data_IF_976336047355
#
_entry.id   IF_976336047355
#
_cell.length_a   1.000
_cell.length_b   1.000
_cell.length_c   1.000
_cell.angle_alpha   90.00
_cell.angle_beta   90.00
_cell.angle_gamma   90.00
#
_symmetry.space_group_name_H-M   'P 1'
#
loop_
_entity.id
_entity.type
_entity.pdbx_description
1 polymer ?
#
# COMPACT_ATOMS: atom_id res chain seq x y z
N UNK A 1 -4.54 -8.96 12.40
CA UNK A 1 -3.68 -7.70 12.25
C UNK A 1 -3.51 -7.37 10.51
N UNK A 2 -4.05 -6.28 9.88
CA UNK A 2 -4.27 -5.90 8.49
C UNK A 2 -2.51 -6.17 8.29
N UNK A 3 -1.77 -6.46 7.48
CA UNK A 3 -0.69 -6.61 6.71
C UNK A 3 -0.75 -5.60 5.66
N UNK A 4 -0.32 -4.35 5.42
CA UNK A 4 -0.13 -3.61 4.50
C UNK A 4 1.03 -3.46 3.44
N UNK A 5 1.29 -3.37 2.23
CA UNK A 5 2.16 -3.55 1.24
C UNK A 5 2.22 -2.58 1.07
N UNK A 6 3.24 -1.53 1.04
CA UNK A 6 3.61 -0.55 -0.38
C UNK A 6 4.78 -0.95 -0.94
N UNK A 7 4.21 -0.75 -2.11
CA UNK A 7 5.17 -1.21 -3.57
C UNK A 7 5.60 -0.66 -4.03
N UNK A 8 6.86 -0.30 -3.80
CA UNK A 8 7.91 1.14 -5.45
C UNK A 8 8.95 1.22 -4.70
N UNK A 9 9.91 1.83 -5.55
CA UNK A 9 11.38 2.10 -5.09
C UNK A 9 11.84 2.99 -4.23
N UNK A 10 10.48 4.00 -3.47
CA UNK A 10 10.84 4.90 -3.18
C UNK A 10 10.94 5.99 -3.36
N UNK A 11 10.02 6.37 -4.40
CA UNK A 11 9.60 7.66 -5.24
C UNK A 11 8.75 8.26 -4.44
N UNK A 12 8.51 9.78 -4.39
CA UNK A 12 7.69 11.02 -3.71
C UNK A 12 6.54 9.97 -3.83
N UNK A 13 5.77 10.01 -4.59
CA UNK A 13 4.41 9.25 -4.70
C UNK A 13 4.49 7.91 -3.62
N UNK A 14 5.12 6.65 -4.11
CA UNK A 14 5.43 5.49 -3.42
C UNK A 14 5.16 6.12 -1.21
N UNK A 15 5.68 7.23 -0.92
CA UNK A 15 5.85 7.60 0.67
C UNK A 15 4.33 8.04 0.67
N UNK A 16 3.71 9.00 0.15
CA UNK A 16 2.60 9.47 0.05
C UNK A 16 1.45 8.69 0.07
N UNK A 17 1.42 7.61 -0.84
CA UNK A 17 1.14 6.31 -0.73
C UNK A 17 0.79 5.57 1.14
N UNK A 18 1.83 5.75 1.27
CA UNK A 18 2.47 4.96 2.86
C UNK A 18 1.74 5.98 3.35
N UNK A 19 2.22 6.98 3.54
CA UNK A 19 1.45 8.53 4.50
C UNK A 19 0.01 7.97 4.59
N UNK A 20 -0.81 8.14 3.47
CA UNK A 20 -2.27 7.61 3.36
C UNK A 20 -2.39 6.19 3.68
N UNK A 21 -1.77 5.17 3.69
CA UNK A 21 -2.00 4.33 3.95
C UNK A 21 -2.08 4.36 5.76
N UNK A 22 -1.47 5.18 6.60
CA UNK A 22 -1.00 4.87 7.66
C UNK A 22 -2.12 5.55 8.28
N UNK A 23 -2.55 6.75 7.72
CA UNK A 23 -3.43 7.53 8.54
C UNK A 23 -4.87 6.97 7.80
N UNK A 24 -5.01 5.97 7.18
CA UNK A 24 -6.67 5.09 7.10
C UNK A 24 -6.56 4.27 7.65
N UNK A 25 -5.53 3.54 8.19
CA UNK A 25 -5.41 2.45 9.59
C UNK A 25 -5.75 2.59 10.57
N UNK A 26 -5.17 3.73 11.08
CA UNK A 26 -5.04 4.53 12.07
C UNK A 26 -6.58 5.04 12.16
N UNK A 27 -7.31 5.74 10.94
CA UNK A 27 -8.31 6.42 11.16
C UNK A 27 -9.53 5.33 11.73
N UNK A 28 -9.25 4.04 10.94
CA UNK A 28 -10.24 3.16 11.50
C UNK A 28 -9.95 2.44 12.54
N UNK A 29 -8.91 2.42 13.13
CA UNK A 29 -8.64 1.79 14.82
C UNK A 29 -8.11 0.85 15.01
N UNK A 30 -7.91 0.08 13.75
CA UNK A 30 -7.45 -1.09 13.25
C UNK A 30 -6.41 -1.44 13.86
N UNK A 31 -5.70 -2.89 13.92
CA UNK A 31 -4.20 -3.10 13.97
C UNK A 31 -4.10 -3.74 12.54
N UNK A 32 -2.58 -3.13 12.79
CA UNK A 32 -1.94 -2.97 10.93
C UNK A 32 -0.34 -2.78 11.13
N UNK A 33 0.11 -3.42 9.88
CA UNK A 33 1.46 -3.83 10.19
C UNK A 33 1.68 -3.33 8.40
N UNK A 34 2.49 -2.18 8.45
CA UNK A 34 2.88 -1.11 7.13
C UNK A 34 4.23 -1.64 6.62
N UNK A 35 4.22 -2.90 5.20
CA UNK A 35 5.89 -3.29 4.91
C UNK A 35 6.21 -2.31 3.57
N UNK A 36 7.15 -1.91 3.46
CA UNK A 36 7.68 -1.46 2.38
C UNK A 36 8.31 -2.69 1.48
N UNK A 37 8.22 -2.41 0.02
CA UNK A 37 8.58 -3.43 -1.20
C UNK A 37 9.27 -2.42 -1.61
N UNK A 38 10.48 -2.73 -1.77
CA UNK A 38 11.18 -1.61 -2.62
C UNK A 38 12.21 -2.28 -3.84
N UNK A 39 12.18 -3.87 -3.45
CA UNK A 39 12.61 -4.75 -4.68
C UNK A 39 12.43 -4.82 -5.75
N UNK A 40 12.59 -4.59 -6.77
CA UNK A 40 11.80 -4.70 -8.12
C UNK A 40 11.29 -6.08 -8.30
N UNK A 41 12.25 -7.06 -8.06
CA UNK A 41 11.42 -8.48 -8.09
C UNK A 41 10.88 -9.19 -7.68
N UNK A 42 10.84 -8.25 -6.49
CA UNK A 42 9.55 -8.89 -5.28
C UNK A 42 8.08 -8.11 -6.06
N UNK A 43 8.51 -7.07 -6.71
CA UNK A 43 7.55 -5.92 -7.06
C UNK A 43 6.61 -7.22 -7.91
N UNK A 44 7.45 -7.21 -9.08
CA UNK A 44 7.20 -8.55 -10.45
C UNK A 44 6.32 -9.82 -9.51
N UNK A 45 6.82 -10.04 -8.96
CA UNK A 45 6.53 -11.16 -8.11
C UNK A 45 4.68 -10.84 -7.76
N UNK A 46 5.17 -10.04 -7.44
CA UNK A 46 3.32 -9.81 -7.09
C UNK A 46 2.58 -9.78 -8.21
N UNK A 47 2.87 -9.30 -9.18
CA UNK A 47 2.10 -9.27 -10.52
C UNK A 47 1.88 -7.37 -10.81
N UNK A 48 2.34 -6.52 -9.77
CA UNK A 48 2.39 -5.33 -10.19
C UNK A 48 3.38 -4.63 -11.38
N UNK A 49 2.86 -3.77 -12.34
CA UNK A 49 3.62 -3.65 -13.22
C UNK A 49 4.01 -2.10 -12.88
N UNK A 50 3.05 -1.28 -12.54
CA UNK A 50 3.10 0.31 -12.12
C UNK A 50 3.04 0.28 -11.10
N UNK A 51 3.95 1.43 -10.31
CA UNK A 51 4.30 1.41 -9.26
C UNK A 51 3.48 3.29 -8.80
N UNK A 52 3.38 3.54 -7.72
CA UNK A 52 3.15 2.75 -6.64
C UNK A 52 2.12 1.82 -6.68
N UNK A 53 2.33 1.01 -5.46
CA UNK A 53 1.58 -0.11 -5.38
C UNK A 53 0.60 -0.30 -4.13
N UNK A 54 -0.63 -0.96 -3.84
CA UNK A 54 -0.61 -1.15 -1.92
C UNK A 54 -1.56 -3.17 -2.00
N UNK A 55 -0.86 -3.48 -1.51
CA UNK A 55 -1.44 -4.57 -1.60
C UNK A 55 -1.91 -4.92 0.17
N UNK A 56 -2.94 -5.38 0.44
CA UNK A 56 -3.43 -5.60 2.02
C UNK A 56 -3.48 -7.61 2.31
N UNK A 57 -3.26 -7.72 2.96
CA UNK A 57 -3.16 -9.12 2.95
C UNK A 57 -2.71 -10.31 1.47
N UNK A 58 -1.75 -9.42 0.98
CA UNK A 58 -1.10 -10.29 -0.36
C UNK A 58 -1.87 -10.00 -1.58
N UNK A 59 -2.63 -9.06 -1.51
CA UNK A 59 -3.88 -9.04 -2.44
C UNK A 59 -3.65 -7.87 -3.04
N UNK A 60 -3.16 -7.57 -4.25
CA UNK A 60 -2.70 -5.96 -4.75
C UNK A 60 -4.00 -5.39 -5.03
N UNK A 61 -4.58 -4.50 -4.29
CA UNK A 61 -5.45 -3.39 -4.40
C UNK A 61 -5.84 -2.13 -5.16
N UNK A 62 -4.53 -1.36 -5.33
CA UNK A 62 -4.02 -0.59 -5.96
C UNK A 62 -2.94 -0.98 -6.37
N UNK A 63 -2.58 -0.29 -7.72
CA UNK A 63 -1.53 -0.38 -8.66
C UNK A 63 -1.70 1.33 -10.12
N UNK A 64 0.00 1.71 -9.84
CA UNK A 64 -0.15 2.75 -10.41
C UNK A 64 -0.75 4.38 -10.06
N UNK A 65 -1.02 4.27 -8.95
CA UNK A 65 -1.76 5.65 -8.22
C UNK A 65 -1.28 5.78 -6.94
N UNK A 66 -1.49 7.16 -6.51
CA UNK A 66 -2.09 7.34 -5.06
C UNK A 66 -3.18 7.60 -4.64
N UNK A 67 -3.73 6.40 -3.73
CA UNK A 67 -4.96 6.38 -3.18
C UNK A 67 -5.16 7.62 -2.08
N UNK A 68 -6.36 7.84 -2.14
CA UNK A 68 -6.50 9.22 -0.69
C UNK A 68 -6.56 8.47 0.04
N UNK A 69 -6.62 8.54 1.23
CA UNK A 69 -6.69 7.74 2.80
C UNK A 69 -8.07 7.11 2.95
N UNK A 70 -9.52 7.72 2.29
CA UNK A 70 -10.61 7.48 2.29
C UNK A 70 -10.82 5.95 1.79
N UNK A 71 -10.18 6.25 0.48
CA UNK A 71 -10.38 5.22 -0.92
C UNK A 71 -9.58 4.15 0.04
N UNK A 72 -8.46 4.12 0.98
CA UNK A 72 -7.59 3.13 1.75
C UNK A 72 -8.59 2.56 2.70
N UNK A 73 -9.41 3.34 3.52
CA UNK A 73 -10.45 2.82 4.50
C UNK A 73 -10.92 1.91 3.51
N UNK A 74 -11.66 2.06 2.77
CA UNK A 74 -12.91 1.39 2.24
C UNK A 74 -12.13 0.01 1.71
N UNK A 75 -11.01 0.00 1.57
CA UNK A 75 -10.22 -1.38 1.14
C UNK A 75 -9.52 -1.97 1.83
N UNK A 76 -9.89 -1.51 3.44
CA UNK A 76 -9.35 -2.18 4.47
C UNK A 76 -10.50 -2.77 5.87
N UNK A 77 -11.70 -2.24 5.17
CA UNK A 77 -12.92 -2.69 5.56
C UNK A 77 -12.82 -4.49 5.24
#
# INVERSE_FOLDING_TARGET
MKKIQILGTGCPKCRQLAENAQAAAEGLGIDYEIQKITQIHEIMKMGVMMTPALAVDGVVKIAGKVASPEEIKTLLQ
#
